data_IF_969172420542
#
_entry.id   IF_969172420542
#
_cell.length_a   1.000
_cell.length_b   1.000
_cell.length_c   1.000
_cell.angle_alpha   90.00
_cell.angle_beta   90.00
_cell.angle_gamma   90.00
#
_symmetry.space_group_name_H-M   'P 1'
#
loop_
_entity.id
_entity.type
_entity.pdbx_description
1 polymer ?
#
# COMPACT_ATOMS: atom_id res chain seq x y z
N UNK A 1 -37.85 -16.38 -6.97
CA UNK A 1 -36.89 -15.93 -4.91
C UNK A 1 -35.88 -16.66 -5.10
N UNK A 2 -35.06 -17.81 -5.56
CA UNK A 2 -34.18 -18.81 -6.00
C UNK A 2 -32.82 -18.18 -5.76
N UNK A 3 -33.26 -17.64 -6.94
CA UNK A 3 -32.12 -16.74 -7.63
C UNK A 3 -31.74 -15.66 -6.81
N UNK A 4 -32.75 -14.36 -6.59
CA UNK A 4 -32.13 -13.27 -5.75
C UNK A 4 -31.44 -13.59 -3.89
N UNK A 5 -32.15 -15.10 -3.67
CA UNK A 5 -31.57 -15.71 -2.30
C UNK A 5 -29.63 -15.74 -2.94
N UNK A 6 -29.68 -16.30 -3.85
CA UNK A 6 -28.14 -16.63 -4.21
C UNK A 6 -27.20 -15.93 -4.38
N UNK A 7 -27.59 -14.71 -5.07
CA UNK A 7 -27.14 -13.17 -5.23
C UNK A 7 -26.91 -12.53 -4.07
N UNK A 8 -28.00 -12.31 -3.24
CA UNK A 8 -27.13 -11.76 -1.51
C UNK A 8 -26.41 -12.63 -1.14
N UNK A 9 -26.34 -14.07 -1.48
CA UNK A 9 -25.64 -14.46 -0.16
C UNK A 9 -24.29 -14.81 -0.97
N UNK A 10 -24.35 -14.80 -2.20
CA UNK A 10 -22.80 -14.38 -3.27
C UNK A 10 -22.17 -12.74 -2.47
N UNK A 11 -23.30 -11.92 -2.39
CA UNK A 11 -22.74 -10.59 -1.86
C UNK A 11 -22.28 -10.78 -0.70
N UNK A 12 -22.96 -11.07 0.45
CA UNK A 12 -22.54 -11.39 1.61
C UNK A 12 -21.58 -12.47 1.97
N UNK A 13 -21.10 -13.26 1.21
CA UNK A 13 -19.58 -14.26 0.77
C UNK A 13 -18.54 -13.22 0.96
N UNK A 14 -18.95 -12.37 -0.36
CA UNK A 14 -17.77 -11.14 -0.77
C UNK A 14 -17.15 -10.35 0.18
N UNK A 15 -18.36 -9.83 1.47
CA UNK A 15 -17.95 -8.61 2.24
C UNK A 15 -17.23 -9.77 3.50
N UNK A 16 -17.71 -11.30 3.68
CA UNK A 16 -17.09 -11.65 4.94
C UNK A 16 -15.39 -11.89 4.64
N UNK A 17 -15.44 -12.11 3.34
CA UNK A 17 -14.07 -12.58 3.15
C UNK A 17 -12.99 -11.42 3.21
N UNK A 18 -13.25 -9.76 3.08
CA UNK A 18 -12.62 -8.40 2.79
C UNK A 18 -12.53 -8.22 4.28
N UNK A 19 -13.05 -8.53 5.19
CA UNK A 19 -12.46 -8.16 6.74
C UNK A 19 -11.43 -9.59 7.14
N UNK A 20 -10.35 -9.40 6.58
CA UNK A 20 -9.06 -9.61 7.14
C UNK A 20 -8.33 -8.79 7.64
N UNK A 21 -8.72 -8.88 9.39
CA UNK A 21 -8.05 -7.99 9.90
C UNK A 21 -6.35 -8.61 10.45
N UNK A 22 -5.28 -7.79 9.10
CA UNK A 22 -3.84 -8.24 9.28
C UNK A 22 -3.54 -7.80 10.37
N UNK A 23 -3.17 -8.83 11.96
CA UNK A 23 -2.44 -8.74 12.80
C UNK A 23 -1.05 -8.46 12.60
N UNK A 24 -0.74 -7.24 12.08
CA UNK A 24 0.62 -7.20 11.80
C UNK A 24 1.17 -6.41 12.98
N UNK A 25 2.15 -6.84 13.99
CA UNK A 25 2.90 -6.38 14.86
C UNK A 25 3.60 -4.78 13.80
N UNK A 26 4.03 -3.44 14.58
CA UNK A 26 4.66 -2.49 13.85
C UNK A 26 5.94 -3.13 13.20
N UNK A 27 6.71 -3.55 14.40
CA UNK A 27 7.87 -4.27 13.57
C UNK A 27 7.96 -5.00 12.05
N UNK A 28 6.69 -6.03 12.10
CA UNK A 28 6.18 -6.67 10.96
C UNK A 28 5.74 -5.63 9.97
N UNK A 29 5.09 -4.70 10.08
CA UNK A 29 4.77 -3.71 9.11
C UNK A 29 5.56 -2.68 8.43
N UNK A 30 6.69 -2.54 9.13
CA UNK A 30 7.86 -1.71 9.06
C UNK A 30 8.83 -2.52 8.30
N UNK A 31 9.06 -3.75 8.47
CA UNK A 31 10.03 -5.14 7.05
C UNK A 31 9.20 -5.46 5.95
N UNK A 32 7.82 -5.06 5.87
CA UNK A 32 7.20 -5.79 4.89
C UNK A 32 7.18 -4.84 3.60
N UNK A 33 7.26 -5.22 2.69
CA UNK A 33 6.56 -4.59 1.16
C UNK A 33 4.86 -4.62 1.40
N UNK A 34 5.15 -3.18 0.64
CA UNK A 34 3.61 -3.44 0.79
C UNK A 34 3.13 -2.90 -0.82
N UNK A 35 2.15 -4.14 -1.97
CA UNK A 35 1.59 -3.90 -2.69
C UNK A 35 0.06 -3.47 -2.69
N UNK A 36 -0.12 -2.40 -3.21
CA UNK A 36 -1.83 -1.67 -3.18
C UNK A 36 -2.43 -1.86 -4.55
N UNK A 37 -3.53 -2.66 -4.73
CA UNK A 37 -4.24 -2.14 -5.76
C UNK A 37 -5.70 -1.34 -5.24
N UNK A 38 -6.16 -0.48 -6.57
CA UNK A 38 -7.57 0.60 -5.76
C UNK A 38 -7.66 0.50 -6.75
N UNK A 39 -9.17 -0.21 -7.57
CA UNK A 39 -9.86 -0.17 -8.02
C UNK A 39 -11.42 0.85 -7.86
N UNK A 40 -11.99 1.37 -8.87
CA UNK A 40 -12.92 2.24 -8.66
C UNK A 40 -13.81 2.12 -10.15
N UNK A 41 -15.23 2.62 -10.04
CA UNK A 41 -16.02 1.94 -11.26
C UNK A 41 -17.79 2.43 -11.15
N UNK A 42 -17.40 3.72 -11.86
CA UNK A 42 -18.81 3.94 -12.41
C UNK A 42 -19.85 3.85 -13.34
N UNK A 43 -20.42 2.44 -12.99
CA UNK A 43 -21.25 1.74 -13.74
C UNK A 43 -22.37 1.48 -13.35
N UNK A 44 -22.57 2.27 -12.13
CA UNK A 44 -23.93 1.98 -11.42
C UNK A 44 -24.58 3.35 -11.38
N UNK A 45 -23.98 4.62 -11.05
CA UNK A 45 -24.47 5.57 -10.54
C UNK A 45 -24.24 6.42 -11.69
N UNK A 46 -23.20 6.74 -12.77
CA UNK A 46 -22.91 7.43 -13.40
C UNK A 46 -22.76 9.02 -13.07
N UNK A 47 -22.09 9.40 -12.17
CA UNK A 47 -22.27 10.72 -11.36
C UNK A 47 -21.01 11.30 -12.23
N UNK A 48 -20.07 11.02 -12.87
CA UNK A 48 -19.08 11.54 -13.71
C UNK A 48 -19.33 11.70 -15.04
N UNK A 49 -19.30 12.64 -15.85
CA UNK A 49 -19.40 13.35 -17.11
C UNK A 49 -17.87 12.23 -18.03
N UNK A 50 -17.90 11.51 -18.53
CA UNK A 50 -16.98 10.97 -19.65
C UNK A 50 -15.86 10.28 -17.86
N UNK A 51 -16.08 10.01 -17.51
CA UNK A 51 -15.54 9.11 -16.75
C UNK A 51 -16.42 7.65 -16.43
N UNK A 52 -15.09 6.16 -16.53
CA UNK A 52 -15.89 4.93 -16.45
C UNK A 52 -15.45 3.87 -15.48
N UNK A 53 -13.96 3.88 -15.40
CA UNK A 53 -13.33 3.09 -14.31
C UNK A 53 -12.28 3.76 -14.23
N UNK A 54 -11.46 3.40 -12.93
CA UNK A 54 -10.30 3.85 -12.40
C UNK A 54 -9.61 2.94 -12.36
N UNK A 55 -7.71 2.37 -12.56
CA UNK A 55 -7.19 0.92 -11.47
C UNK A 55 -5.89 2.12 -11.60
N UNK A 56 -5.66 1.86 -10.05
CA UNK A 56 -4.37 2.23 -9.67
C UNK A 56 -3.42 0.77 -8.72
N UNK A 57 -2.39 0.79 -9.04
CA UNK A 57 -1.30 -0.06 -8.29
C UNK A 57 -0.30 0.90 -7.75
N UNK A 58 0.00 0.66 -6.31
CA UNK A 58 1.12 1.28 -5.69
C UNK A 58 1.65 0.34 -5.32
N UNK A 59 3.63 0.38 -5.08
CA UNK A 59 4.25 -0.34 -4.54
C UNK A 59 4.98 0.57 -3.18
N UNK A 60 5.23 0.56 -2.31
CA UNK A 60 5.59 0.78 -1.09
C UNK A 60 6.94 -0.15 -0.80
N UNK A 61 8.02 0.26 -0.34
CA UNK A 61 9.41 -0.50 -0.29
C UNK A 61 8.96 -0.94 1.67
N UNK A 62 9.52 -1.91 2.01
CA UNK A 62 9.70 -1.59 3.59
C UNK A 62 10.33 -0.41 4.23
N UNK A 63 10.17 -0.51 5.44
CA UNK A 63 11.37 0.91 5.95
C UNK A 63 13.04 1.06 6.21
N UNK A 64 13.81 1.48 5.40
CA UNK A 64 14.76 2.01 4.96
C UNK A 64 15.62 2.39 6.06
N UNK A 65 15.17 2.43 7.26
CA UNK A 65 15.89 3.75 8.47
C UNK A 65 17.27 2.75 8.38
N UNK A 66 17.26 1.29 8.26
CA UNK A 66 18.61 0.37 8.42
C UNK A 66 18.56 -0.14 7.57
N UNK A 67 19.09 0.62 6.19
CA UNK A 67 18.91 -0.29 4.61
C UNK A 67 20.48 -0.98 4.88
N UNK A 68 21.13 -0.16 5.56
CA UNK A 68 22.64 -0.86 5.62
C UNK A 68 22.96 -2.31 6.08
N UNK A 69 21.99 -3.16 7.08
CA UNK A 69 21.87 -4.27 7.56
C UNK A 69 20.68 -4.67 6.87
N UNK A 70 19.71 -4.03 5.79
CA UNK A 70 19.11 -4.56 4.58
C UNK A 70 19.17 -5.27 3.39
N UNK A 71 20.18 -3.86 2.52
CA UNK A 71 20.96 -4.41 1.23
C UNK A 71 22.34 -4.36 1.20
N UNK A 72 22.78 -5.37 0.55
CA UNK A 72 23.81 -5.32 0.29
C UNK A 72 24.61 -4.57 -1.01
N UNK A 73 24.11 -2.87 -0.36
CA UNK A 73 24.72 -2.29 -1.40
C UNK A 73 26.42 -1.75 -1.95
N UNK A 74 26.65 -1.68 -2.78
CA UNK A 74 28.41 -1.17 -3.36
C UNK A 74 28.95 -0.09 -2.42
N UNK A 75 30.06 -0.52 -1.95
CA UNK A 75 30.35 0.79 -0.85
C UNK A 75 30.59 1.93 -1.40
N UNK A 76 30.66 2.24 -2.70
CA UNK A 76 30.84 3.70 -3.18
C UNK A 76 28.98 4.13 -3.43
N UNK A 77 28.56 3.38 -2.87
CA UNK A 77 27.11 4.44 -3.34
C UNK A 77 26.67 4.09 -1.85
N UNK A 78 26.59 3.70 -0.82
CA UNK A 78 26.64 4.10 0.59
C UNK A 78 27.12 5.83 0.42
N UNK A 79 28.16 6.02 0.11
CA UNK A 79 28.71 7.18 0.50
C UNK A 79 28.14 8.42 -0.32
N UNK A 80 27.75 8.13 -1.63
CA UNK A 80 26.36 8.68 -2.14
C UNK A 80 25.46 9.41 -1.28
N UNK A 81 24.65 7.72 -0.96
CA UNK A 81 23.15 8.10 0.04
C UNK A 81 24.07 8.25 0.98
N UNK A 82 24.57 8.53 1.88
CA UNK A 82 25.00 9.12 3.50
C UNK A 82 25.16 10.64 3.43
N UNK A 83 25.48 11.24 1.82
CA UNK A 83 25.31 12.39 1.52
C UNK A 83 24.19 13.44 1.21
N UNK A 84 23.12 13.04 1.04
CA UNK A 84 21.92 13.07 0.80
C UNK A 84 21.42 13.76 1.98
N UNK A 85 20.85 15.17 1.84
CA UNK A 85 20.60 15.79 2.98
C UNK A 85 18.93 15.36 3.64
N UNK A 86 18.32 14.11 3.22
CA UNK A 86 17.10 13.33 3.49
C UNK A 86 17.43 12.36 4.49
N UNK A 87 18.33 12.04 4.59
CA UNK A 87 18.95 10.54 5.08
C UNK A 87 18.37 10.94 6.54
N UNK A 88 17.68 10.79 7.45
CA UNK A 88 16.84 10.15 8.79
C UNK A 88 17.85 11.00 9.66
N UNK A 89 18.53 11.37 9.78
CA UNK A 89 18.98 12.92 10.72
C UNK A 89 18.07 13.55 11.74
N UNK A 90 17.70 13.35 12.51
CA UNK A 90 16.55 14.21 13.23
C UNK A 90 17.28 15.72 13.33
N UNK A 91 18.37 16.31 13.44
CA UNK A 91 18.95 17.86 13.10
C UNK A 91 18.87 18.22 11.87
N UNK A 92 18.34 17.01 10.78
CA UNK A 92 18.03 17.68 9.28
C UNK A 92 16.82 17.95 9.60
N UNK A 93 15.72 18.17 10.22
CA UNK A 93 14.32 17.86 10.29
C UNK A 93 13.78 18.67 9.92
N UNK A 94 13.77 19.59 9.06
CA UNK A 94 12.71 21.09 8.44
C UNK A 94 11.37 21.32 8.47
N UNK A 95 10.55 20.17 9.15
CA UNK A 95 9.19 20.43 9.05
C UNK A 95 8.68 19.38 10.27
N UNK A 96 7.85 20.18 11.27
CA UNK A 96 6.96 20.03 12.25
C UNK A 96 5.93 20.39 11.91
#
# INVERSE_FOLDING_TARGET
MKKSLRMAVIGMLTVAAATQSSIASDSQARSSETLTAYMENDLFEHLDRYYTHGTKFSWISRDLSNYREITSIPHWMQGIIEKVPLVNDPDQQRSV
#
